data_IF_806422431811
#
_entry.id   IF_806422431811
#
_cell.length_a   1.000
_cell.length_b   1.000
_cell.length_c   1.000
_cell.angle_alpha   90.00
_cell.angle_beta   90.00
_cell.angle_gamma   90.00
#
_symmetry.space_group_name_H-M   'P 1'
#
loop_
_entity.id
_entity.type
_entity.pdbx_description
1 polymer ?
#
# COMPACT_ATOMS: atom_id res chain seq x y z
N UNK A 1 1.44 -1.06 -19.12
CA UNK A 1 1.72 0.08 -18.35
C UNK A 1 1.42 1.43 -19.30
N UNK A 2 1.24 2.27 -18.55
CA UNK A 2 1.26 3.98 -19.20
C UNK A 2 2.24 4.26 -18.18
N UNK A 3 2.89 5.88 -18.56
CA UNK A 3 3.57 6.87 -18.39
C UNK A 3 3.23 8.16 -18.68
N UNK A 4 2.61 8.63 -17.75
CA UNK A 4 2.26 10.09 -18.29
C UNK A 4 3.15 10.93 -17.87
N UNK A 5 3.87 12.35 -18.54
CA UNK A 5 3.95 13.37 -17.69
C UNK A 5 3.01 14.53 -18.06
N UNK A 6 2.51 15.12 -16.62
CA UNK A 6 1.70 16.30 -16.64
C UNK A 6 1.54 16.76 -15.28
N UNK A 7 0.65 17.15 -15.24
CA UNK A 7 -0.37 17.23 -13.72
C UNK A 7 -1.20 16.43 -13.57
N UNK A 8 -1.00 15.84 -12.35
CA UNK A 8 -2.21 14.58 -12.33
C UNK A 8 -3.37 15.28 -12.14
N UNK A 9 -4.01 16.25 -11.79
CA UNK A 9 -5.07 16.31 -11.69
C UNK A 9 -5.90 16.51 -13.53
N UNK A 10 -5.06 17.15 -13.98
CA UNK A 10 -5.09 17.56 -15.30
C UNK A 10 -5.36 15.71 -15.79
N UNK A 11 -4.42 15.24 -15.93
CA UNK A 11 -4.59 14.22 -16.57
C UNK A 11 -5.49 12.94 -15.78
N UNK A 12 -5.48 13.15 -14.60
CA UNK A 12 -7.11 12.26 -13.85
C UNK A 12 -7.84 12.87 -14.76
N UNK A 13 -8.60 14.05 -14.91
CA UNK A 13 -9.48 14.36 -15.35
C UNK A 13 -9.99 14.08 -16.85
N UNK A 14 -9.06 13.23 -17.83
CA UNK A 14 -9.06 13.08 -18.86
C UNK A 14 -9.53 11.19 -18.82
N UNK A 15 -9.55 11.29 -17.31
CA UNK A 15 -10.24 9.30 -17.18
C UNK A 15 -11.76 9.47 -17.02
N UNK A 16 -12.43 8.34 -17.21
CA UNK A 16 -13.20 8.06 -16.77
C UNK A 16 -13.63 7.43 -15.31
N UNK A 17 -14.76 7.67 -14.79
CA UNK A 17 -15.48 7.19 -13.10
C UNK A 17 -15.18 5.53 -13.13
N UNK A 18 -14.48 5.39 -12.02
CA UNK A 18 -14.33 3.87 -11.40
C UNK A 18 -13.85 3.02 -12.53
N UNK A 19 -12.16 3.34 -12.61
CA UNK A 19 -11.76 2.42 -14.02
C UNK A 19 -10.20 1.96 -13.43
N UNK A 20 -9.68 2.28 -11.82
CA UNK A 20 -8.41 1.78 -11.70
C UNK A 20 -9.09 0.97 -10.43
N UNK A 21 -8.49 0.26 -10.23
CA UNK A 21 -8.94 -1.16 -8.65
C UNK A 21 -8.52 -0.69 -7.76
N UNK A 22 -6.77 -0.04 -7.47
CA UNK A 22 -6.49 0.89 -6.44
C UNK A 22 -5.54 1.78 -6.55
N UNK A 23 -5.30 2.79 -5.82
CA UNK A 23 -4.16 3.61 -5.65
C UNK A 23 -3.26 3.48 -5.08
N UNK A 24 -1.87 3.73 -5.31
CA UNK A 24 -0.80 3.29 -4.29
C UNK A 24 0.55 4.49 -4.57
N UNK A 25 0.67 5.09 -3.97
CA UNK A 25 1.39 6.12 -4.36
C UNK A 25 2.41 6.42 -2.90
N UNK A 26 3.38 7.41 -3.38
CA UNK A 26 4.59 7.83 -2.43
C UNK A 26 4.28 9.47 -2.92
N UNK A 27 3.48 10.22 -2.33
CA UNK A 27 3.34 11.89 -2.73
C UNK A 27 4.51 12.55 -2.24
N UNK A 28 4.10 13.89 -2.12
CA UNK A 28 4.77 14.78 -1.93
C UNK A 28 4.70 14.85 -0.19
N UNK A 29 5.55 15.37 0.85
CA UNK A 29 5.39 15.04 1.98
C UNK A 29 5.05 16.74 2.53
N UNK A 30 5.66 17.55 1.69
CA UNK A 30 5.28 18.88 2.23
C UNK A 30 7.02 19.22 3.10
N UNK A 31 7.46 18.71 2.97
CA UNK A 31 9.26 18.61 3.92
C UNK A 31 9.58 19.24 3.48
N UNK A 32 9.97 20.00 2.35
CA UNK A 32 10.74 20.81 1.21
C UNK A 32 11.74 20.71 0.78
N UNK A 33 11.64 19.03 0.96
CA UNK A 33 12.89 17.85 0.04
C UNK A 33 13.56 18.45 -1.20
N UNK A 34 12.59 19.22 -2.17
CA UNK A 34 12.64 19.93 -3.60
C UNK A 34 11.73 20.77 -3.67
N UNK A 35 12.03 21.87 -4.92
CA UNK A 35 10.99 22.37 -5.35
C UNK A 35 9.27 21.76 -5.81
N UNK A 36 9.23 20.56 -5.59
CA UNK A 36 8.16 20.09 -5.51
C UNK A 36 7.49 19.79 -4.35
N UNK A 37 8.14 19.39 -3.04
CA UNK A 37 7.71 19.06 -2.33
C UNK A 37 7.17 20.05 -0.96
N UNK A 38 6.24 21.53 -1.59
CA UNK A 38 5.65 22.10 -0.93
C UNK A 38 5.19 22.03 0.26
N UNK A 39 3.86 20.69 0.02
CA UNK A 39 3.01 20.38 0.91
C UNK A 39 2.03 19.40 0.55
N UNK A 40 1.32 18.35 1.82
CA UNK A 40 0.84 17.27 1.17
C UNK A 40 -0.33 17.72 -0.14
N UNK A 41 -0.67 16.71 -0.91
CA UNK A 41 -1.55 16.58 -2.05
C UNK A 41 -2.95 17.46 -1.51
N UNK A 42 -3.61 18.21 -2.50
CA UNK A 42 -4.58 18.45 -1.56
C UNK A 42 -6.22 18.00 -1.98
N UNK A 43 -7.24 18.27 -1.38
CA UNK A 43 -8.36 17.38 -1.65
C UNK A 43 -8.69 17.57 -3.26
N UNK A 44 -8.85 18.20 -3.80
CA UNK A 44 -9.07 18.44 -5.10
C UNK A 44 -8.43 17.01 -5.42
N UNK A 45 -7.00 17.00 -5.87
CA UNK A 45 -6.23 16.00 -6.19
C UNK A 45 -6.66 14.34 -6.05
N UNK A 46 -7.47 14.31 -4.48
CA UNK A 46 -7.52 13.04 -3.86
C UNK A 46 -9.00 12.76 -4.30
N UNK A 47 -10.10 13.54 -4.77
CA UNK A 47 -10.99 13.71 -4.93
C UNK A 47 -11.09 13.35 -6.58
N UNK A 48 -10.25 13.41 -7.12
CA UNK A 48 -9.59 13.33 -8.83
C UNK A 48 -9.60 11.61 -8.88
N UNK A 49 -8.44 11.52 -8.08
CA UNK A 49 -7.90 9.51 -7.38
C UNK A 49 -9.34 8.57 -6.96
N UNK A 50 -10.51 9.44 -6.19
CA UNK A 50 -11.67 8.88 -5.53
C UNK A 50 -12.48 8.83 -6.84
N UNK A 51 -12.63 9.57 -7.58
CA UNK A 51 -13.45 9.70 -9.17
C UNK A 51 -13.14 8.37 -9.83
N UNK A 52 -11.80 8.67 -10.15
CA UNK A 52 -11.52 7.31 -11.20
C UNK A 52 -11.14 5.29 -10.90
N UNK A 53 -11.09 5.85 -9.00
CA UNK A 53 -11.05 4.50 -8.54
C UNK A 53 -12.49 3.57 -8.79
N UNK A 54 -12.54 2.73 -8.75
CA UNK A 54 -13.95 1.41 -8.66
C UNK A 54 -14.44 1.88 -7.37
N UNK A 55 -15.54 1.25 -7.50
CA UNK A 55 -16.34 1.12 -5.57
C UNK A 55 -15.68 -0.16 -5.36
N UNK A 56 -15.46 0.21 -3.86
CA UNK A 56 -14.53 -0.70 -2.85
C UNK A 56 -12.72 -0.35 -2.85
N UNK A 57 -12.61 -0.15 -4.11
CA UNK A 57 -10.94 0.05 -4.42
C UNK A 57 -9.88 1.10 -3.47
N UNK A 58 -8.90 0.37 -2.83
CA UNK A 58 -8.00 0.76 -1.97
C UNK A 58 -7.46 2.25 -2.26
N UNK A 59 -7.24 3.12 -1.67
CA UNK A 59 -6.05 4.16 -1.93
C UNK A 59 -4.50 4.14 -0.15
N UNK A 60 -3.71 3.80 -1.16
CA UNK A 60 -2.72 3.84 0.23
C UNK A 60 -1.86 4.61 -0.36
N UNK A 61 -1.45 5.71 0.73
CA UNK A 61 -0.80 7.12 0.51
C UNK A 61 0.17 7.21 1.73
N UNK A 62 1.96 7.04 1.26
CA UNK A 62 2.65 7.02 1.95
C UNK A 62 2.63 8.60 2.69
N UNK A 63 3.81 8.90 3.98
CA UNK A 63 3.60 9.92 4.18
C UNK A 63 4.62 10.08 5.43
N UNK A 64 4.55 11.25 5.88
CA UNK A 64 6.25 11.72 7.14
C UNK A 64 5.09 11.42 8.11
N UNK A 65 5.86 11.05 9.17
CA UNK A 65 4.80 11.21 10.29
C UNK A 65 4.40 12.62 10.77
N UNK A 66 4.89 13.46 10.49
CA UNK A 66 4.89 15.16 10.85
C UNK A 66 3.46 15.43 10.41
N UNK A 67 3.14 14.90 9.06
CA UNK A 67 2.10 15.78 8.18
C UNK A 67 1.21 14.33 7.97
N UNK A 68 1.44 12.91 8.39
CA UNK A 68 0.13 12.12 8.59
C UNK A 68 -0.91 12.52 8.21
N UNK A 69 -1.42 13.52 9.49
CA UNK A 69 -2.84 13.68 10.11
C UNK A 69 -3.49 14.70 8.86
N UNK A 70 -2.53 16.00 8.40
CA UNK A 70 -2.99 16.42 7.44
C UNK A 70 -3.11 15.49 5.78
N UNK A 71 -2.65 14.43 5.66
CA UNK A 71 -2.47 13.59 4.79
C UNK A 71 -3.78 13.00 4.65
N UNK A 72 -3.93 12.16 5.86
CA UNK A 72 -5.65 11.50 6.19
C UNK A 72 -6.62 12.62 6.21
N UNK A 73 -6.42 13.38 6.66
CA UNK A 73 -7.56 14.23 6.65
C UNK A 73 -7.94 14.70 4.70
N UNK A 74 -7.00 15.02 4.06
CA UNK A 74 -7.15 15.48 3.12
C UNK A 74 -7.88 14.39 1.71
N UNK A 75 -8.01 13.01 2.32
CA UNK A 75 -8.26 11.61 1.78
C UNK A 75 -9.56 11.17 2.23
N UNK A 76 -9.67 11.52 3.51
CA UNK A 76 -11.12 11.24 3.96
C UNK A 76 -12.09 12.61 3.48
N UNK A 77 -11.93 13.74 3.35
CA UNK A 77 -12.27 14.85 3.22
C UNK A 77 -12.79 14.74 1.21
N UNK A 78 -11.96 14.01 1.29
CA UNK A 78 -12.34 13.60 -0.50
C UNK A 78 -13.16 12.60 -0.87
N UNK A 79 -13.71 11.78 -0.11
CA UNK A 79 -14.77 10.99 0.17
C UNK A 79 -14.61 9.50 0.45
N UNK A 80 -13.22 9.38 0.63
CA UNK A 80 -12.75 8.10 1.21
C UNK A 80 -13.20 7.56 3.01
N UNK A 81 -13.21 6.62 2.84
CA UNK A 81 -12.90 5.92 4.64
C UNK A 81 -11.87 5.58 4.80
N UNK A 82 -11.68 6.00 6.14
CA UNK A 82 -10.25 5.77 6.62
C UNK A 82 -10.77 4.07 7.14
N UNK A 83 -9.63 3.35 6.89
CA UNK A 83 -9.47 1.73 7.11
C UNK A 83 -8.59 1.07 8.32
N UNK A 84 -7.21 1.72 8.13
CA UNK A 84 -5.85 1.88 9.02
C UNK A 84 -4.91 2.49 8.28
N UNK A 85 -3.71 2.31 9.32
CA UNK A 85 -2.81 2.92 9.36
C UNK A 85 -1.48 1.80 9.24
N UNK A 86 -0.84 1.54 8.20
CA UNK A 86 0.82 0.60 8.29
C UNK A 86 1.78 1.97 8.25
N UNK A 87 2.25 0.61 9.22
CA UNK A 87 3.85 1.60 9.91
C UNK A 87 4.92 0.66 9.10
N UNK A 88 5.34 1.17 7.93
CA UNK A 88 6.23 0.95 7.68
C UNK A 88 8.19 1.37 8.49
N UNK A 89 8.71 0.35 9.46
CA UNK A 89 9.44 0.25 10.08
C UNK A 89 10.67 0.61 9.07
N UNK A 90 11.63 1.54 9.49
CA UNK A 90 12.63 1.88 9.00
C UNK A 90 13.68 2.63 9.97
N UNK A 91 15.08 2.14 9.80
CA UNK A 91 16.06 2.16 11.10
C UNK A 91 17.13 3.39 10.17
N UNK A 92 17.42 3.39 9.32
CA UNK A 92 18.28 4.21 8.42
C UNK A 92 18.24 5.83 8.34
N UNK A 93 17.44 6.59 8.65
CA UNK A 93 16.77 7.68 8.59
C UNK A 93 17.82 8.59 9.71
N UNK A 94 18.25 9.19 9.72
CA UNK A 94 19.46 10.62 10.55
C UNK A 94 18.72 10.45 11.79
N UNK A 95 19.25 11.16 12.83
CA UNK A 95 18.67 11.55 14.09
C UNK A 95 18.12 12.72 13.65
N UNK A 96 17.69 13.45 14.30
CA UNK A 96 16.91 15.26 13.80
C UNK A 96 17.32 15.77 15.26
N UNK A 97 17.72 17.09 14.99
CA UNK A 97 17.59 17.63 16.23
C UNK A 97 16.99 17.94 17.29
N UNK A 98 16.72 17.60 18.21
CA UNK A 98 15.49 18.11 19.63
C UNK A 98 14.25 17.21 19.24
N UNK A 99 14.96 15.86 18.81
CA UNK A 99 13.86 14.68 18.07
C UNK A 99 13.88 13.57 17.99
N UNK A 100 13.16 12.49 18.63
CA UNK A 100 13.44 11.36 18.57
C UNK A 100 13.74 10.70 16.61
N UNK A 101 15.00 9.75 16.55
CA UNK A 101 14.82 9.36 15.57
C UNK A 101 14.12 8.78 14.79
N UNK A 102 13.54 9.35 13.58
CA UNK A 102 12.13 8.76 13.04
C UNK A 102 12.61 6.64 12.63
N UNK A 103 12.02 6.33 12.90
CA UNK A 103 12.01 5.06 12.92
C UNK A 103 10.91 4.05 12.16
N UNK A 104 10.05 4.93 11.54
CA UNK A 104 8.93 4.75 10.70
C UNK A 104 8.59 5.56 9.54
N UNK A 105 7.80 5.17 8.40
CA UNK A 105 6.63 5.95 7.75
C UNK A 105 5.39 5.69 7.59
N UNK A 106 4.19 6.23 8.06
CA UNK A 106 3.02 5.66 7.83
C UNK A 106 2.75 5.84 6.85
N UNK A 107 1.67 4.86 6.46
CA UNK A 107 0.78 4.86 5.00
C UNK A 107 -0.64 4.75 5.54
N UNK A 108 -1.76 6.03 5.28
CA UNK A 108 -2.75 6.03 5.48
C UNK A 108 -3.15 4.44 4.28
N UNK A 109 -4.38 4.11 4.32
CA UNK A 109 -4.83 2.98 4.23
C UNK A 109 -6.42 2.97 4.12
N UNK A 110 -6.82 3.88 3.24
CA UNK A 110 -8.14 4.33 2.81
C UNK A 110 -8.87 3.55 1.65
N UNK A 111 -10.36 3.12 1.88
CA UNK A 111 -11.29 2.51 0.80
C UNK A 111 -12.35 3.37 -0.17
N UNK A 112 -12.54 3.72 -0.91
CA UNK A 112 -13.55 3.93 -1.69
C UNK A 112 -15.10 3.39 -1.49
N UNK A 113 -15.60 4.23 -0.51
CA UNK A 113 -17.49 3.21 -0.25
C UNK A 113 -17.70 2.07 -1.30
N UNK A 114 -17.63 1.03 -0.89
CA UNK A 114 -18.39 0.10 -1.76
C UNK A 114 -19.99 -0.34 -2.06
N UNK A 115 -20.43 -0.56 -3.03
CA UNK A 115 -22.22 -0.41 -3.22
C UNK A 115 -22.67 -1.54 -2.79
N UNK A 116 -23.66 -1.40 -2.57
CA UNK A 116 -24.83 -2.45 -1.43
C UNK A 116 -23.73 -3.32 -0.27
N UNK A 117 -23.63 -4.95 -0.53
CA UNK A 117 -22.82 -5.83 0.29
C UNK A 117 -21.41 -6.20 -0.64
N UNK A 118 -20.19 -6.01 0.63
CA UNK A 118 -18.92 -6.43 -0.51
C UNK A 118 -18.71 -7.51 -0.94
N UNK A 119 -19.97 -8.65 -0.90
CA UNK A 119 -19.55 -9.69 -1.77
C UNK A 119 -20.43 -9.54 -3.40
N UNK A 120 -21.55 -8.59 -2.99
CA UNK A 120 -22.23 -8.11 -4.86
C UNK A 120 -21.13 -7.20 -5.78
N UNK A 121 -20.16 -6.42 -4.74
CA UNK A 121 -19.00 -5.27 -4.79
C UNK A 121 -18.13 -5.76 -5.54
N UNK A 122 -17.81 -7.05 -5.03
CA UNK A 122 -17.09 -7.67 -5.47
C UNK A 122 -17.02 -8.72 -6.63
N UNK A 123 -17.94 -9.23 -6.80
CA UNK A 123 -18.81 -9.65 -8.37
C UNK A 123 -19.15 -9.34 -9.01
N UNK A 124 -19.09 -7.48 -8.91
CA UNK A 124 -19.69 -6.81 -9.60
C UNK A 124 -18.36 -5.78 -10.17
N UNK A 125 -17.05 -5.58 -9.83
CA UNK A 125 -16.23 -4.50 -9.46
C UNK A 125 -14.57 -5.45 -9.35
N UNK A 126 -14.66 -6.35 -9.19
CA UNK A 126 -13.45 -7.08 -8.67
C UNK A 126 -12.43 -6.65 -6.80
N UNK A 127 -13.18 -5.15 -6.88
CA UNK A 127 -12.68 -4.33 -5.43
C UNK A 127 -13.66 -4.52 -4.12
N UNK A 128 -12.84 -4.47 -3.10
CA UNK A 128 -13.09 -4.28 -1.82
C UNK A 128 -12.57 -5.37 -0.88
N UNK A 129 -12.17 -6.58 -1.14
CA UNK A 129 -11.29 -7.46 -0.42
C UNK A 129 -10.32 -7.11 -0.38
N UNK A 130 -9.55 -7.70 0.69
CA UNK A 130 -7.45 -7.63 1.13
C UNK A 130 -7.80 -8.91 0.88
N UNK A 131 -6.34 -9.65 0.07
CA UNK A 131 -5.92 -10.86 -0.08
C UNK A 131 -4.74 -11.26 1.16
N UNK A 132 -5.70 -11.17 1.89
CA UNK A 132 -4.67 -11.59 3.72
C UNK A 132 -4.56 -12.92 3.56
N UNK A 133 -5.35 -14.35 2.63
CA UNK A 133 -4.82 -15.16 2.82
C UNK A 133 -3.82 -15.87 2.26
N UNK A 134 -3.57 -15.17 0.73
CA UNK A 134 -2.42 -15.73 0.26
C UNK A 134 -0.86 -15.05 0.52
N UNK A 135 -1.33 -14.15 1.61
CA UNK A 135 -0.08 -13.18 1.68
C UNK A 135 0.00 -13.38 3.14
N UNK A 136 0.06 -14.30 3.88
CA UNK A 136 -0.03 -15.00 5.65
C UNK A 136 1.64 -14.79 5.65
N UNK A 137 2.13 -14.43 6.41
CA UNK A 137 3.68 -14.60 7.03
C UNK A 137 4.05 -16.04 7.70
N UNK A 138 4.78 -16.77 6.97
CA UNK A 138 5.52 -18.28 7.48
C UNK A 138 5.31 -18.38 8.89
N UNK A 139 5.50 -19.74 9.34
CA UNK A 139 5.72 -19.84 10.42
C UNK A 139 7.14 -20.03 10.75
N UNK A 140 7.95 -19.07 11.96
CA UNK A 140 9.25 -19.18 11.66
C UNK A 140 9.49 -21.13 12.69
N UNK A 141 8.64 -21.23 13.31
CA UNK A 141 8.18 -22.72 14.06
C UNK A 141 7.17 -23.13 14.11
N UNK A 142 7.19 -24.39 14.63
CA UNK A 142 6.12 -25.02 15.02
C UNK A 142 4.45 -23.98 15.15
N UNK A 143 3.68 -23.84 14.18
CA UNK A 143 2.18 -23.01 14.71
C UNK A 143 1.59 -23.67 16.05
N UNK A 144 1.53 -22.76 17.04
CA UNK A 144 0.92 -22.87 18.26
C UNK A 144 -0.34 -23.77 17.88
N UNK A 145 -0.80 -24.82 18.62
CA UNK A 145 -1.56 -25.69 19.23
C UNK A 145 -2.34 -25.14 20.39
N UNK A 146 -3.98 -25.67 19.74
CA UNK A 146 -4.63 -25.37 21.27
C UNK A 146 -4.90 -23.51 21.49
N UNK A 147 -4.84 -23.16 20.71
CA UNK A 147 -5.46 -21.60 21.04
C UNK A 147 -7.17 -21.57 21.36
N UNK A 148 -7.65 -20.78 22.31
CA UNK A 148 -8.62 -20.52 23.14
C UNK A 148 -9.35 -19.44 21.85
N UNK A 149 -10.15 -20.12 21.21
CA UNK A 149 -11.09 -19.56 20.20
C UNK A 149 -11.31 -17.88 20.85
N UNK A 150 -10.97 -16.74 20.74
CA UNK A 150 -11.28 -15.52 21.57
C UNK A 150 -12.04 -15.16 22.12
N UNK A 151 -12.80 -16.07 23.03
CA UNK A 151 -13.87 -15.12 24.14
C UNK A 151 -13.29 -13.58 24.69
N UNK A 152 -12.70 -12.85 24.14
CA UNK A 152 -12.39 -11.53 24.77
C UNK A 152 -13.47 -10.89 24.86
N UNK A 153 -13.74 -11.11 26.34
CA UNK A 153 -14.78 -10.51 27.16
C UNK A 153 -15.07 -9.02 26.75
N UNK A 154 -15.21 -8.56 25.39
CA UNK A 154 -15.40 -6.69 25.42
C UNK A 154 -15.80 -6.50 26.54
N UNK A 155 -14.72 -5.55 26.79
CA UNK A 155 -14.78 -4.63 28.23
C UNK A 155 -14.87 -3.60 27.78
N UNK A 156 -16.71 -2.99 27.28
CA UNK A 156 -16.56 -1.83 27.26
C UNK A 156 -16.45 -0.91 27.83
N UNK A 157 -15.17 0.00 27.55
CA UNK A 157 -14.81 1.25 28.72
C UNK A 157 -16.12 1.84 28.85
N UNK A 158 -16.62 1.51 29.70
CA UNK A 158 -17.86 2.85 31.42
C UNK A 158 -18.75 2.17 31.10
N UNK A 159 -19.18 0.67 31.09
CA UNK A 159 -20.69 0.68 31.07
C UNK A 159 -20.42 -0.47 31.93
N UNK A 160 -20.69 -1.24 33.52
CA UNK A 160 -21.66 -1.93 33.92
C UNK A 160 -23.04 -2.60 33.37
N UNK A 161 -21.98 -3.48 32.44
CA UNK A 161 -23.31 -3.92 31.40
C UNK A 161 -23.35 -5.45 32.32
N UNK A 162 -24.87 -5.79 33.16
CA UNK A 162 -25.01 -7.45 32.95
C UNK A 162 -24.98 -8.17 31.91
N UNK A 163 -23.74 -9.50 32.32
CA UNK A 163 -23.90 -10.24 30.93
C UNK A 163 -24.76 -11.32 31.35
N UNK A 164 -25.99 -11.06 30.77
CA UNK A 164 -26.60 -12.24 30.47
C UNK A 164 -26.50 -13.02 29.24
N UNK A 165 -25.07 -13.95 28.81
CA UNK A 165 -24.54 -14.61 27.98
C UNK A 165 -24.21 -15.79 28.94
N UNK A 166 -24.89 -17.06 28.19
CA UNK A 166 -24.45 -18.43 28.00
C UNK A 166 -23.30 -18.31 27.99
N UNK A 167 -22.54 -19.28 28.72
CA UNK A 167 -21.11 -19.15 28.87
C UNK A 167 -20.76 -20.33 27.61
N UNK A 168 -20.79 -20.18 26.62
CA UNK A 168 -20.56 -21.44 25.58
C UNK A 168 -19.00 -21.32 25.50
N UNK A 169 -18.43 -22.99 25.73
CA UNK A 169 -17.71 -23.43 26.02
C UNK A 169 -16.76 -23.17 24.53
N UNK A 170 -15.66 -21.88 24.79
CA UNK A 170 -14.93 -21.96 23.90
C UNK A 170 -13.86 -23.17 23.46
N UNK A 171 -14.26 -24.13 22.43
CA UNK A 171 -13.40 -24.45 21.47
C UNK A 171 -11.50 -24.39 20.89
N UNK A 172 -11.03 -25.01 21.61
CA UNK A 172 -9.18 -24.64 20.92
C UNK A 172 -9.46 -24.91 19.34
N UNK A 173 -8.45 -24.01 18.74
CA UNK A 173 -8.42 -23.69 17.45
C UNK A 173 -7.09 -24.17 17.04
N UNK A 174 -6.58 -24.73 16.59
CA UNK A 174 -5.00 -24.66 16.14
C UNK A 174 -4.82 -23.42 15.05
N UNK A 175 -3.37 -23.16 15.08
CA UNK A 175 -3.23 -21.80 14.33
C UNK A 175 -3.31 -22.81 13.07
N UNK A 176 -3.43 -21.63 12.23
CA UNK A 176 -3.41 -22.06 10.46
C UNK A 176 -2.14 -22.33 10.18
N UNK A 177 -1.93 -23.53 9.66
CA UNK A 177 -0.39 -24.12 9.17
C UNK A 177 -0.04 -23.06 8.17
N UNK A 178 -1.05 -22.05 7.45
CA UNK A 178 -0.28 -22.02 6.12
C UNK A 178 0.07 -20.29 6.62
N UNK A 179 0.63 -20.18 7.92
CA UNK A 179 0.96 -18.91 8.70
C UNK A 179 0.21 -17.74 9.00
N UNK A 180 0.52 -16.85 9.69
CA UNK A 180 -0.17 -15.80 10.20
C UNK A 180 -0.66 -14.51 9.69
N UNK A 181 -1.54 -13.79 9.79
CA UNK A 181 -2.35 -12.85 9.09
C UNK A 181 -1.38 -12.01 8.60
N UNK A 182 -1.02 -11.04 7.33
CA UNK A 182 -0.44 -10.20 7.45
C UNK A 182 -0.49 -8.60 8.49
N UNK A 183 0.16 -8.10 9.11
CA UNK A 183 0.52 -6.76 10.33
C UNK A 183 -0.29 -5.71 9.33
N UNK A 184 0.04 -4.70 10.17
CA UNK A 184 -0.26 -3.56 10.16
C UNK A 184 1.03 -2.33 10.21
N UNK A 185 1.92 -3.73 10.46
CA UNK A 185 3.33 -3.07 10.93
C UNK A 185 4.23 -4.32 10.04
N UNK A 186 5.01 -3.29 8.91
CA UNK A 186 5.77 -3.80 7.92
C UNK A 186 7.29 -3.33 8.17
N UNK A 187 8.14 -4.40 8.67
CA UNK A 187 9.61 -4.60 8.48
C UNK A 187 9.79 -5.90 9.46
N UNK A 188 11.26 -5.85 9.08
CA UNK A 188 12.27 -7.23 9.86
C UNK A 188 12.63 -6.71 11.35
N UNK A 189 12.77 -7.34 12.24
CA UNK A 189 13.29 -7.10 13.60
C UNK A 189 14.61 -8.53 14.08
N UNK A 190 15.31 -8.00 13.51
CA UNK A 190 16.73 -8.94 14.29
C UNK A 190 16.79 -8.92 15.33
N UNK A 191 16.84 -10.66 15.82
CA UNK A 191 16.75 -11.25 17.35
C UNK A 191 17.73 -10.47 17.91
N UNK A 192 18.86 -10.15 17.48
CA UNK A 192 20.13 -9.42 18.63
C UNK A 192 19.53 -7.99 18.54
N UNK A 193 18.68 -7.12 18.22
CA UNK A 193 18.28 -5.77 18.18
C UNK A 193 16.58 -5.48 18.10
N UNK A 194 16.87 -6.23 19.25
CA UNK A 194 14.83 -6.00 19.64
C UNK A 194 14.53 -4.48 19.82
N UNK A 195 15.78 -3.80 19.92
CA UNK A 195 15.78 -2.26 20.01
C UNK A 195 15.25 -1.53 19.46
N UNK A 196 16.44 -2.11 17.89
CA UNK A 196 15.92 -1.25 16.66
C UNK A 196 15.65 -1.67 15.62
N UNK A 197 14.55 -1.84 14.74
CA UNK A 197 14.01 -2.52 13.72
C UNK A 197 14.64 -1.80 12.51
N UNK A 198 15.14 -3.11 11.83
CA UNK A 198 15.89 -2.82 10.41
C UNK A 198 14.81 -3.05 9.38
N UNK A 199 15.01 -2.10 8.34
CA UNK A 199 13.88 -2.11 7.25
C UNK A 199 14.67 -1.93 6.07
N UNK A 200 14.55 -2.70 4.86
CA UNK A 200 15.98 -2.20 4.42
C UNK A 200 15.44 -0.84 3.26
N UNK A 201 15.97 0.01 2.60
CA UNK A 201 16.02 0.87 1.24
C UNK A 201 16.00 0.70 0.51
N UNK A 202 15.83 0.83 -0.66
CA UNK A 202 15.86 0.61 -1.87
C UNK A 202 17.16 0.42 -2.13
N UNK A 203 17.79 -0.49 -2.72
CA UNK A 203 19.54 -1.02 -2.44
C UNK A 203 19.80 -0.41 -4.29
N UNK A 204 21.75 0.45 -4.34
CA UNK A 204 21.53 1.03 -5.60
C UNK A 204 21.20 -0.05 -7.04
N UNK A 205 20.87 -1.26 -6.74
CA UNK A 205 20.39 -2.25 -8.02
C UNK A 205 19.04 -1.76 -8.32
N UNK A 206 18.31 -1.53 -7.00
CA UNK A 206 16.76 -1.29 -7.49
C UNK A 206 16.54 0.04 -8.20
N UNK A 207 17.46 0.98 -7.58
CA UNK A 207 16.81 2.15 -7.89
C UNK A 207 17.88 2.26 -9.77
N UNK A 208 18.44 1.50 -10.08
CA UNK A 208 19.15 1.83 -11.36
C UNK A 208 20.10 2.87 -11.43
N UNK A 209 21.48 2.56 -12.58
CA UNK A 209 22.31 3.20 -12.20
C UNK A 209 22.31 4.62 -12.74
N UNK A 210 21.11 5.37 -13.08
CA UNK A 210 21.23 6.58 -13.65
C UNK A 210 19.76 7.32 -13.17
N UNK A 211 19.35 6.45 -11.93
CA UNK A 211 18.52 7.01 -11.47
C UNK A 211 18.86 8.13 -9.80
N UNK A 212 18.65 9.25 -10.12
CA UNK A 212 18.90 10.28 -8.93
C UNK A 212 17.82 10.64 -8.11
N UNK A 213 16.47 9.91 -8.66
CA UNK A 213 15.82 9.89 -7.34
C UNK A 213 15.77 9.92 -5.87
N UNK A 214 15.46 11.19 -5.50
CA UNK A 214 15.66 10.55 -3.69
C UNK A 214 15.36 10.00 -2.89
N UNK A 215 14.31 9.86 -2.81
CA UNK A 215 13.41 9.05 -2.21
C UNK A 215 12.61 7.59 -2.67
N UNK A 216 13.45 6.84 -3.63
CA UNK A 216 12.70 5.68 -3.83
C UNK A 216 12.34 4.46 -3.15
N UNK A 217 11.37 4.39 -3.23
CA UNK A 217 10.88 2.97 -2.36
C UNK A 217 11.32 1.67 -3.12
N UNK A 218 11.22 0.46 -1.50
CA UNK A 218 12.08 -0.47 -2.17
C UNK A 218 10.82 -1.38 -3.39
N UNK A 219 10.90 -1.90 -4.00
CA UNK A 219 10.40 -3.02 -5.09
C UNK A 219 9.45 -4.23 -3.96
N UNK A 220 10.13 -4.24 -3.48
CA UNK A 220 9.14 -5.95 -2.75
C UNK A 220 8.77 -5.18 -1.66
N UNK A 221 8.39 -3.96 -1.25
CA UNK A 221 6.83 -3.32 -0.14
C UNK A 221 6.32 -2.88 -1.27
N UNK A 222 6.32 -2.22 -2.27
CA UNK A 222 5.60 -1.87 -3.00
C UNK A 222 4.76 -3.04 -3.63
N UNK A 223 5.63 -4.31 -4.05
CA UNK A 223 4.84 -5.24 -4.42
C UNK A 223 4.14 -6.24 -3.36
N UNK A 224 4.47 -6.24 -2.31
CA UNK A 224 3.93 -6.59 -0.83
C UNK A 224 2.14 -5.82 -0.62
N UNK A 225 2.08 -4.57 -1.05
CA UNK A 225 0.75 -3.51 -0.89
C UNK A 225 0.21 -3.95 -1.78
N UNK A 226 0.62 -3.67 -3.32
CA UNK A 226 -0.53 -4.24 -4.53
C UNK A 226 -0.88 -6.04 -4.42
N UNK A 227 -0.16 -6.92 -3.67
CA UNK A 227 -0.49 -7.86 -3.53
C UNK A 227 -2.09 -7.98 -2.67
N UNK A 228 -1.49 -7.54 -1.91
CA UNK A 228 -2.75 -7.22 -0.58
C UNK A 228 -3.99 -5.99 -1.25
N UNK A 229 -3.80 -5.36 -1.81
CA UNK A 229 -4.76 -3.93 -2.26
C UNK A 229 -4.87 -4.21 -3.60
N UNK A 230 -4.73 -4.71 -4.28
CA UNK A 230 -5.22 -4.97 -5.74
C UNK A 230 -5.70 -6.34 -6.40
N UNK A 231 -6.38 -6.72 -6.96
CA UNK A 231 -6.80 -7.83 -7.35
C UNK A 231 -5.58 -8.30 -8.72
N UNK A 232 -5.55 -9.52 -8.86
CA UNK A 232 -4.54 -10.26 -10.01
C UNK A 232 -5.31 -9.86 -11.50
N UNK A 233 -4.71 -8.69 -12.19
CA UNK A 233 -4.86 -8.81 -13.23
C UNK A 233 -5.93 -7.41 -12.93
N UNK A 234 -5.74 -6.76 -11.73
CA UNK A 234 -6.13 -5.22 -11.79
C UNK A 234 -5.77 -4.36 -12.10
N UNK A 235 -6.17 -3.30 -11.93
CA UNK A 235 -5.04 -1.97 -12.38
C UNK A 235 -4.97 -1.02 -11.22
N UNK A 236 -3.41 -1.16 -11.03
CA UNK A 236 -2.82 -0.24 -10.14
C UNK A 236 -2.59 1.53 -10.56
N UNK A 237 -3.04 2.99 -9.61
CA UNK A 237 -2.73 4.09 -10.28
C UNK A 237 -1.96 4.36 -8.77
N UNK A 238 -0.65 5.26 -9.87
CA UNK A 238 -0.07 5.94 -8.89
C UNK A 238 0.32 7.46 -9.38
N UNK A 239 -0.43 8.98 -9.07
CA UNK A 239 -0.41 9.64 -9.62
C UNK A 239 0.62 11.06 -9.51
N UNK A 240 1.44 9.84 -9.02
CA UNK A 240 2.78 10.86 -8.03
C UNK A 240 3.99 9.73 -8.33
N UNK A 241 4.03 8.91 -9.38
CA UNK A 241 4.80 7.68 -9.37
C UNK A 241 6.20 8.09 -9.70
N UNK A 242 6.94 8.92 -9.60
CA UNK A 242 8.59 9.42 -10.03
C UNK A 242 9.44 8.94 -10.70
N UNK A 243 10.26 7.97 -10.34
CA UNK A 243 11.09 7.14 -11.25
C UNK A 243 10.24 5.31 -11.38
N UNK A 244 8.97 5.39 -10.85
CA UNK A 244 8.17 4.20 -11.27
C UNK A 244 8.56 3.11 -10.67
N UNK A 245 8.68 2.84 -9.30
CA UNK A 245 9.02 1.46 -8.76
C UNK A 245 7.93 1.02 -8.64
N UNK A 246 6.52 1.99 -8.07
CA UNK A 246 5.03 1.44 -8.23
C UNK A 246 4.70 0.59 -9.04
N UNK A 247 5.32 1.37 -10.37
CA UNK A 247 5.11 0.30 -12.04
C UNK A 247 5.38 -0.73 -12.09
N UNK A 248 6.98 -1.07 -11.78
CA UNK A 248 8.08 -2.01 -11.44
C UNK A 248 7.17 -3.09 -10.78
N UNK A 249 6.76 -2.93 -9.65
CA UNK A 249 5.76 -3.58 -8.63
C UNK A 249 4.71 -4.54 -9.23
N UNK A 250 4.09 -3.04 -9.85
CA UNK A 250 2.51 -3.98 -10.48
C UNK A 250 2.91 -5.05 -11.75
N UNK A 251 4.03 -4.59 -12.49
CA UNK A 251 4.18 -5.44 -13.56
C UNK A 251 4.77 -6.72 -12.91
N UNK A 252 5.36 -6.92 -11.94
CA UNK A 252 6.05 -8.54 -11.19
C UNK A 252 5.22 -8.81 -10.62
N UNK A 253 4.01 -8.19 -9.76
CA UNK A 253 2.82 -8.79 -9.75
C UNK A 253 1.89 -9.27 -10.52
N UNK A 254 1.52 -8.80 -11.45
CA UNK A 254 0.40 -9.11 -12.85
C UNK A 254 -0.31 -8.12 -12.67
N UNK A 255 -0.51 -7.24 -12.27
CA UNK A 255 -1.34 -5.88 -12.91
C UNK A 255 -0.90 -4.38 -13.66
N UNK A 256 -2.23 -4.09 -14.31
CA UNK A 256 -1.94 -2.90 -15.16
C UNK A 256 -1.69 -1.98 -14.11
N UNK A 257 -0.61 -1.13 -14.78
CA UNK A 257 -0.26 0.25 -14.19
C UNK A 257 -0.53 1.54 -15.07
N UNK A 258 -0.67 2.57 -14.39
CA UNK A 258 -0.81 3.86 -14.86
C UNK A 258 0.14 4.79 -13.76
N UNK A 259 1.30 5.07 -14.47
CA UNK A 259 1.41 6.44 -13.16
C UNK A 259 1.35 7.90 -14.32
N UNK A 260 1.66 8.73 -13.01
CA UNK A 260 1.44 9.93 -13.13
C UNK A 260 2.86 10.95 -12.45
N UNK A 261 3.74 11.62 -13.54
CA UNK A 261 4.96 12.73 -12.61
C UNK A 261 4.65 13.85 -13.44
N UNK A 262 5.29 15.35 -12.79
CA UNK A 262 5.04 16.33 -13.71
C UNK A 262 6.66 16.59 -13.96
N UNK A 263 7.47 15.73 -13.54
CA UNK A 263 8.84 15.69 -14.05
C UNK A 263 8.76 15.04 -15.20
N UNK A 264 9.57 15.80 -16.22
CA UNK A 264 9.83 15.01 -17.53
C UNK A 264 10.49 13.91 -17.19
N UNK A 265 11.65 14.30 -16.54
CA UNK A 265 12.91 13.42 -16.59
C UNK A 265 12.70 12.20 -15.48
N UNK A 266 11.55 12.30 -14.72
CA UNK A 266 11.85 10.97 -13.81
C UNK A 266 10.71 10.17 -14.47
N UNK A 267 9.91 10.48 -15.41
CA UNK A 267 9.28 9.75 -16.12
C UNK A 267 9.62 9.17 -17.03
N UNK A 268 10.33 9.42 -17.81
CA UNK A 268 11.52 9.26 -18.75
C UNK A 268 12.19 7.63 -17.90
N UNK A 269 12.80 8.01 -16.84
CA UNK A 269 13.45 6.95 -16.19
C UNK A 269 12.36 5.65 -15.56
N UNK A 270 11.11 6.59 -15.36
CA UNK A 270 9.97 5.28 -15.04
C UNK A 270 9.65 4.51 -15.99
N UNK A 271 9.65 4.87 -17.54
CA UNK A 271 9.50 4.31 -18.33
C UNK A 271 10.39 3.17 -18.60
N UNK A 272 11.68 3.98 -19.05
CA UNK A 272 12.77 2.85 -18.79
C UNK A 272 12.68 1.52 -18.20
N UNK A 273 12.69 2.27 -16.65
CA UNK A 273 12.22 0.86 -15.67
C UNK A 273 11.53 -0.04 -15.88
N UNK A 274 10.38 0.53 -16.30
CA UNK A 274 9.35 -0.25 -16.43
C UNK A 274 9.45 -1.31 -18.06
N UNK A 275 9.69 -0.97 -18.73
CA UNK A 275 10.20 -1.58 -20.02
C UNK A 275 11.36 -2.91 -20.12
N UNK A 276 12.03 -2.56 -19.01
CA UNK A 276 13.08 -3.54 -18.52
C UNK A 276 12.35 -4.29 -18.12
N UNK A 277 11.59 -4.40 -16.83
CA UNK A 277 11.01 -5.04 -16.41
C UNK A 277 9.55 -5.77 -17.10
N UNK A 278 9.07 -5.10 -18.12
CA UNK A 278 8.17 -6.29 -18.65
C UNK A 278 9.07 -7.13 -19.86
N UNK A 279 10.13 -6.60 -20.55
CA UNK A 279 11.16 -7.64 -21.09
C UNK A 279 11.38 -9.03 -20.18
N UNK A 280 11.79 -8.78 -19.43
CA UNK A 280 11.76 -9.98 -18.13
C UNK A 280 10.80 -10.39 -17.56
N UNK A 281 9.88 -10.29 -17.77
CA UNK A 281 8.54 -10.78 -17.41
C UNK A 281 8.34 -11.79 -18.66
N UNK A 282 8.42 -11.47 -19.99
CA UNK A 282 7.82 -11.88 -20.95
C UNK A 282 8.88 -13.14 -21.14
N UNK A 283 10.05 -12.70 -20.71
CA UNK A 283 11.46 -13.98 -21.20
C UNK A 283 11.19 -15.57 -19.66
N UNK A 284 10.75 -14.87 -18.73
CA UNK A 284 10.34 -15.58 -17.68
C UNK A 284 9.32 -16.36 -17.91
N UNK A 285 8.41 -16.34 -18.23
CA UNK A 285 7.64 -16.45 -18.67
C UNK A 285 6.67 -16.85 -20.07
N UNK A 286 7.21 -17.60 -20.73
CA UNK A 286 6.95 -17.78 -22.26
C UNK A 286 5.59 -18.47 -22.57
N UNK A 287 4.71 -19.33 -21.13
CA UNK A 287 3.83 -19.49 -22.13
C UNK A 287 2.59 -19.07 -21.36
N UNK A 288 2.49 -18.40 -20.54
CA UNK A 288 1.25 -17.85 -19.69
C UNK A 288 0.25 -17.15 -21.05
N UNK A 289 0.87 -16.75 -21.97
CA UNK A 289 0.04 -16.31 -23.19
C UNK A 289 -0.61 -17.20 -24.16
N UNK A 290 -0.22 -18.12 -24.03
CA UNK A 290 -0.33 -19.61 -24.95
C UNK A 290 -1.68 -20.22 -24.35
N UNK A 291 -2.23 -19.90 -23.09
CA UNK A 291 -3.24 -20.56 -22.48
C UNK A 291 -4.47 -20.28 -21.87
N UNK A 292 -5.20 -18.96 -22.99
CA UNK A 292 -5.77 -18.47 -22.97
C UNK A 292 -6.63 -18.18 -24.77
#
# INVERSE_FOLDING_TARGET
YSIINGNCQDVLSTYGENIFHSCITDPPYGMGMDDWDHSVPTVEIWQEVYRTLKPGGFCLSFCSPELYHRMAVNVEDAGFVIKDQIMWMTTTKMPKHNRLKPAHEPIVVAQKPYEGSLKNNHDKWGCGLIDTDNNRVAWEKEPPKGWVKGGAKRRTFGREGKTTGSQKEFGTVDANPNGRYPSNIIGSVQSDHQKYFYAPRATRKEKGKDNDHPTVKPIDLMAYLIRIYCPIKGSVLDPFCGSGTTGVAAMREDREFVGIDLSKHYTEIATQRCSVEEVSHLVLNPLADMLY
#
